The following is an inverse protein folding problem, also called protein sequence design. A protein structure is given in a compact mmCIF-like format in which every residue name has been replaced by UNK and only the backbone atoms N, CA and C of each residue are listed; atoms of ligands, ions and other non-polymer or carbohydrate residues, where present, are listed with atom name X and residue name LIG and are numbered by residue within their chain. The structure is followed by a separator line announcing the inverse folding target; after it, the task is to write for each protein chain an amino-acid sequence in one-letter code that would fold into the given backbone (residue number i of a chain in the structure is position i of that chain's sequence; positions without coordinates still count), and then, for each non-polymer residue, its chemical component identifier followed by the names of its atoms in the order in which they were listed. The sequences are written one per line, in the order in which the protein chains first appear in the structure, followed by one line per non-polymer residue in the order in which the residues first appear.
data_IF_576992749096
#
_entry.id   IF_576992749096
#
_cell.length_a   1.000
_cell.length_b   1.000
_cell.length_c   1.000
_cell.angle_alpha   90.00
_cell.angle_beta   90.00
_cell.angle_gamma   90.00
#
_symmetry.space_group_name_H-M   'P 1'
#
loop_
_entity.id
_entity.type
_entity.pdbx_description
1 polymer ?
#
# COMPACT_ATOMS: atom_id res chain seq x y z
N UNK A 1 -25.61 17.55 -7.86
CA UNK A 1 -25.97 16.86 -6.95
C UNK A 1 -24.89 16.09 -6.51
N UNK A 2 -23.93 15.98 -6.37
CA UNK A 2 -22.66 15.19 -5.93
C UNK A 2 -22.63 13.53 -6.38
N UNK A 3 -22.02 13.51 -7.71
CA UNK A 3 -21.45 12.62 -8.07
C UNK A 3 -20.14 12.91 -7.65
N UNK A 4 -19.90 11.98 -6.75
CA UNK A 4 -18.42 11.49 -5.65
C UNK A 4 -18.40 9.71 -5.84
N UNK A 5 -17.74 9.75 -6.80
CA UNK A 5 -17.39 8.12 -7.08
C UNK A 5 -16.62 7.70 -5.64
N UNK A 6 -16.94 7.41 -4.56
CA UNK A 6 -16.74 6.89 -4.02
C UNK A 6 -16.89 5.27 -3.81
N UNK A 7 -15.96 4.48 -3.75
CA UNK A 7 -16.12 2.99 -3.84
C UNK A 7 -17.31 2.24 -2.84
N UNK A 8 -18.37 1.91 -3.06
CA UNK A 8 -19.25 0.92 -2.83
C UNK A 8 -18.62 0.32 -1.46
N UNK A 9 -19.50 0.67 -0.59
CA UNK A 9 -19.23 -0.22 1.23
C UNK A 9 -18.71 -1.30 0.86
N UNK A 10 -19.77 -2.49 0.37
CA UNK A 10 -19.59 -3.75 0.16
C UNK A 10 -18.24 -4.23 -0.77
N UNK A 11 -18.21 -3.73 -1.93
CA UNK A 11 -17.13 -3.55 -2.64
C UNK A 11 -15.77 -3.43 -1.81
N UNK A 12 -15.66 -2.39 -1.08
CA UNK A 12 -14.13 -2.06 -0.20
C UNK A 12 -14.06 -3.30 1.06
N UNK A 13 -15.63 -4.07 1.50
CA UNK A 13 -15.38 -5.00 2.40
C UNK A 13 -15.28 -6.14 2.07
N UNK A 14 -15.88 -6.55 0.41
CA UNK A 14 -14.88 -7.98 -0.44
C UNK A 14 -13.67 -7.14 -0.57
N UNK A 15 -13.24 -6.38 -0.89
CA UNK A 15 -11.53 -6.56 -1.06
C UNK A 15 -10.91 -6.25 -0.11
N UNK A 16 -11.17 -5.98 1.08
CA UNK A 16 -10.76 -6.16 2.48
C UNK A 16 -10.44 -7.33 2.84
N UNK A 17 -11.59 -8.10 2.58
CA UNK A 17 -11.52 -9.72 3.02
C UNK A 17 -10.35 -10.13 2.37
N UNK A 18 -10.23 -9.78 0.54
CA UNK A 18 -9.07 -10.56 -0.32
C UNK A 18 -7.79 -10.01 0.32
N UNK A 19 -7.63 -8.86 0.94
CA UNK A 19 -6.53 -8.53 1.31
C UNK A 19 -5.87 -9.22 2.87
N UNK A 20 -7.00 -9.39 3.78
CA UNK A 20 -6.61 -10.50 4.88
C UNK A 20 -6.14 -11.88 4.26
N UNK A 21 -6.92 -12.49 3.34
CA UNK A 21 -6.66 -13.90 2.79
C UNK A 21 -5.40 -13.76 2.12
N UNK A 22 -4.84 -12.98 1.54
CA UNK A 22 -3.42 -11.87 0.61
C UNK A 22 -2.16 -12.21 1.30
N UNK A 23 -2.89 -11.65 2.95
CA UNK A 23 -1.60 -11.49 3.74
C UNK A 23 -0.92 -12.88 4.43
N UNK A 24 -2.27 -13.66 4.04
CA UNK A 24 -1.39 -15.50 4.91
C UNK A 24 -0.59 -16.15 3.65
N UNK A 25 -1.22 -15.73 2.40
CA UNK A 25 -0.64 -16.06 1.26
C UNK A 25 1.05 -16.05 1.57
N UNK A 26 1.89 -17.45 0.77
CA UNK A 26 3.42 -17.16 0.69
C UNK A 26 3.83 -16.79 -0.21
N UNK A 27 3.30 -16.20 -1.50
CA UNK A 27 3.70 -14.92 -2.37
C UNK A 27 3.29 -13.54 -1.34
N UNK A 28 3.06 -13.74 -0.14
CA UNK A 28 2.73 -12.09 0.38
C UNK A 28 4.25 -12.44 1.60
N UNK A 29 4.21 -13.44 2.02
CA UNK A 29 5.12 -13.96 3.02
C UNK A 29 6.81 -14.02 2.16
N UNK A 30 6.80 -14.26 0.88
CA UNK A 30 8.27 -13.58 -0.09
C UNK A 30 8.57 -12.93 -0.12
N UNK A 31 7.36 -11.72 0.07
CA UNK A 31 7.73 -10.36 -0.30
C UNK A 31 7.98 -9.19 0.59
N UNK A 32 7.21 -10.14 2.06
CA UNK A 32 8.06 -9.46 2.82
C UNK A 32 9.43 -9.61 3.29
N UNK A 33 9.89 -11.39 3.06
CA UNK A 33 11.13 -11.31 3.25
C UNK A 33 12.21 -10.75 2.40
N UNK A 34 11.80 -10.04 1.36
CA UNK A 34 12.95 -9.63 0.59
C UNK A 34 13.58 -8.39 2.20
N UNK A 35 12.42 -7.92 2.63
CA UNK A 35 12.95 -7.04 3.97
C UNK A 35 12.99 -5.49 3.42
N UNK A 36 12.36 -4.82 2.50
CA UNK A 36 12.58 -3.55 1.88
C UNK A 36 11.33 -2.96 1.82
N UNK A 37 11.02 -1.66 2.09
CA UNK A 37 9.80 -0.84 1.68
C UNK A 37 9.79 -0.38 0.53
N UNK A 38 8.59 -0.49 -0.59
CA UNK A 38 8.37 -0.12 -1.52
C UNK A 38 8.67 1.16 -1.68
N UNK A 39 8.33 2.00 -1.23
CA UNK A 39 7.79 3.55 -1.49
C UNK A 39 9.75 4.31 -0.93
N UNK A 40 9.95 3.79 0.30
CA UNK A 40 11.65 4.73 0.70
C UNK A 40 12.83 3.67 0.00
N UNK A 41 12.25 2.52 -0.71
CA UNK A 41 13.72 1.80 -0.66
C UNK A 41 14.32 1.06 0.46
N UNK A 42 13.92 1.79 1.91
CA UNK A 42 15.01 1.08 2.91
C UNK A 42 14.76 -0.30 3.47
N UNK A 43 15.75 -0.67 3.85
CA UNK A 43 15.50 -1.98 4.65
C UNK A 43 14.77 -1.86 5.84
N UNK A 44 13.97 -2.80 5.94
CA UNK A 44 12.58 -2.55 7.10
C UNK A 44 12.44 -4.74 7.44
N UNK A 45 12.64 -4.58 8.74
CA UNK A 45 12.00 -6.04 9.41
C UNK A 45 10.99 -6.33 8.35
N UNK A 46 11.13 -7.58 7.69
CA UNK A 46 9.75 -8.39 7.23
C UNK A 46 8.79 -8.30 8.83
N UNK A 47 8.59 -8.31 9.79
CA UNK A 47 7.77 -8.37 10.84
C UNK A 47 7.23 -6.84 10.85
N UNK A 48 7.79 -5.74 10.40
CA UNK A 48 7.65 -4.23 10.40
C UNK A 48 7.41 -3.91 8.78
N UNK A 49 6.88 -4.49 8.26
CA UNK A 49 6.10 -4.34 6.62
C UNK A 49 5.12 -4.31 7.37
N UNK A 50 4.12 -3.38 6.41
CA UNK A 50 2.60 -3.47 6.25
C UNK A 50 2.32 -3.48 4.89
N UNK A 51 0.91 -4.07 4.76
CA UNK A 51 0.50 -4.52 3.48
C UNK A 51 -0.51 -2.70 2.86
N UNK A 52 0.13 -2.51 1.98
CA UNK A 52 -0.20 -0.90 1.39
C UNK A 52 -0.88 -1.29 0.16
N UNK A 53 -2.14 -0.48 -0.45
CA UNK A 53 -2.85 -0.27 -1.79
C UNK A 53 -2.02 0.84 -2.31
N UNK A 54 -1.73 0.60 -3.31
CA UNK A 54 -1.18 1.61 -4.64
C UNK A 54 -1.83 2.46 -5.19
N UNK A 55 -3.00 1.83 -5.76
CA UNK A 55 -4.51 2.92 -5.56
C UNK A 55 -5.21 2.48 -4.43
N UNK A 56 -5.78 3.44 -3.57
CA UNK A 56 -6.71 3.21 -1.96
C UNK A 56 -8.01 2.43 -2.91
N UNK A 57 -7.92 1.54 -1.68
CA UNK A 57 -9.52 0.65 -1.89
C UNK A 57 -10.85 1.92 -1.78
N UNK A 58 -10.65 2.90 -1.19
CA UNK A 58 -11.46 4.53 -1.14
C UNK A 58 -11.71 4.60 -2.61
N UNK A 59 -10.66 4.89 -3.37
CA UNK A 59 -10.53 5.27 -4.37
C UNK A 59 -10.49 4.02 -5.83
N UNK A 60 -10.98 2.67 -5.35
CA UNK A 60 -11.70 1.93 -6.46
C UNK A 60 -10.38 0.78 -6.69
N UNK A 61 -9.43 1.20 -6.08
CA UNK A 61 -8.28 0.11 -5.92
C UNK A 61 -8.99 -1.23 -5.90
N UNK A 62 -7.86 -2.71 -6.26
CA UNK A 62 -8.43 -3.73 -6.15
C UNK A 62 -7.25 -4.72 -5.15
N UNK A 63 -7.70 -5.04 -4.21
CA UNK A 63 -6.60 -6.37 -3.50
C UNK A 63 -5.96 -7.50 -4.67
N UNK A 64 -5.18 -7.03 -5.15
CA UNK A 64 -4.33 -7.87 -6.61
C UNK A 64 -2.85 -7.78 -5.94
N UNK A 65 -2.49 -8.72 -6.69
CA UNK A 65 -0.44 -8.92 -6.56
C UNK A 65 0.19 -7.25 -6.85
N UNK A 66 -0.86 -7.07 -8.05
CA UNK A 66 -0.39 -5.29 -8.55
C UNK A 66 -0.53 -4.30 -8.21
N UNK A 67 -1.62 -4.57 -7.55
CA UNK A 67 -1.50 -3.34 -6.43
C UNK A 67 -1.71 -3.39 -5.20
N UNK A 68 -0.97 -4.32 -4.39
CA UNK A 68 -0.62 -4.60 -3.55
C UNK A 68 0.96 -4.45 -2.87
N UNK A 69 1.50 -3.42 -2.21
CA UNK A 69 2.96 -3.76 -1.82
C UNK A 69 3.33 -3.67 -0.68
N UNK A 70 4.50 -3.87 -0.04
CA UNK A 70 5.11 -4.00 1.68
C UNK A 70 5.61 -2.36 1.66
N UNK A 71 4.72 -2.04 2.82
CA UNK A 71 5.82 -0.75 3.19
C UNK A 71 5.71 -0.59 4.45
N UNK A 72 6.91 0.10 5.04
CA UNK A 72 7.16 0.24 6.31
C UNK A 72 5.99 1.27 7.00
N UNK A 73 5.89 0.96 8.44
CA UNK A 73 4.86 2.00 9.16
C UNK A 73 4.87 3.44 9.20
N UNK A 74 5.71 4.26 8.55
CA UNK A 74 6.21 5.48 8.27
C UNK A 74 5.71 6.04 6.92
N UNK A 75 6.37 5.26 5.67
CA UNK A 75 5.48 5.63 4.98
C UNK A 75 4.23 5.36 4.58
N UNK A 76 3.86 4.28 5.23
CA UNK A 76 1.81 3.84 5.05
C UNK A 76 1.52 5.30 5.52
N UNK A 77 1.82 5.25 7.03
CA UNK A 77 1.14 6.25 7.82
C UNK A 77 1.51 7.65 7.09
N UNK A 78 2.17 7.86 6.39
CA UNK A 78 2.25 9.58 5.62
C UNK A 78 1.81 9.33 4.15
N UNK A 79 1.50 8.45 3.59
CA UNK A 79 0.40 8.11 2.41
C UNK A 79 -0.84 8.43 2.87
N UNK A 80 -1.47 7.71 3.61
CA UNK A 80 -3.28 8.05 4.07
C UNK A 80 -3.73 7.27 2.73
N UNK A 81 -4.77 8.32 1.85
CA UNK A 81 -5.32 7.86 1.06
C UNK A 81 -4.99 8.49 -0.17
N UNK A 82 -3.82 9.07 -0.30
CA UNK A 82 -2.78 10.05 -1.41
C UNK A 82 -3.17 8.85 -2.49
N UNK A 83 -2.64 9.69 -3.80
CA UNK A 83 -2.98 8.49 -5.37
C UNK A 83 -1.31 8.65 -5.40
N UNK A 84 -0.61 7.78 -6.37
CA UNK A 84 0.60 7.96 -6.66
C UNK A 84 0.99 8.84 -7.02
N UNK A 85 0.32 9.65 -7.91
CA UNK A 85 0.34 10.78 -8.64
C UNK A 85 0.75 11.91 -7.62
N UNK A 86 0.09 11.75 -6.23
CA UNK A 86 0.16 12.85 -5.02
C UNK A 86 1.05 12.41 -4.14
N UNK A 87 1.61 11.04 -3.92
CA UNK A 87 2.54 10.58 -3.57
C UNK A 87 4.27 10.70 -3.80
N UNK A 88 4.43 10.63 -5.32
CA UNK A 88 5.52 10.40 -6.29
C UNK A 88 6.30 11.71 -5.56
N UNK A 89 5.91 13.16 -5.29
CA UNK A 89 6.84 14.02 -4.80
C UNK A 89 7.20 13.60 -3.77
N UNK A 90 6.42 13.15 -2.54
CA UNK A 90 7.22 12.98 -1.42
C UNK A 90 8.57 11.79 -1.81
N UNK A 91 7.65 10.62 -2.59
CA UNK A 91 9.11 9.42 -2.84
C UNK A 91 10.35 10.16 -3.44
N UNK A 92 10.09 10.74 -4.37
CA UNK A 92 11.21 11.53 -4.79
C UNK A 92 12.21 12.15 -3.81
N UNK A 93 11.48 12.74 -3.08
CA UNK A 93 12.30 13.95 -2.04
C UNK A 93 12.70 13.27 -0.73
N UNK A 94 12.05 11.43 -0.27
CA UNK A 94 13.26 10.49 0.17
C UNK A 94 13.62 10.08 -0.09
N UNK A 95 13.72 9.62 -1.07
CA UNK A 95 14.94 8.91 -2.08
C UNK A 95 16.25 10.19 -2.12
N UNK A 96 15.86 11.12 -2.30
CA UNK A 96 17.25 12.32 -2.34
C UNK A 96 17.88 12.88 -1.35
N UNK A 97 17.41 12.05 0.36
CA UNK A 97 17.48 12.81 1.53
C UNK A 97 18.15 11.45 2.40
N UNK A 98 18.71 10.40 1.86
CA UNK A 98 19.22 9.62 2.17
C UNK A 98 20.63 10.13 3.38
N UNK A 99 20.13 9.56 4.57
CA UNK A 99 21.23 9.67 5.37
C UNK A 99 22.18 8.91 5.89
#
# INVERSE_FOLDING_TARGET
MDWYFGADEEAIKKERRKAREMRQSQWWKRRCAKGVCHWCGEPVKPAELTMDHVVPLARGGKSTKGNVVPCCKACNTKKKQLLPMEWDAWVEGVKKGGV
#
